data_IF_103272531124
#
_entry.id   IF_103272531124
#
_cell.length_a   1.000
_cell.length_b   1.000
_cell.length_c   1.000
_cell.angle_alpha   90.00
_cell.angle_beta   90.00
_cell.angle_gamma   90.00
#
_symmetry.space_group_name_H-M   'P 1'
#
loop_
_entity.id
_entity.type
_entity.pdbx_description
1 polymer ?
#
# COMPACT_ATOMS: atom_id res chain seq x y z
N UNK A 1 -30.73 -2.10 -44.13
CA UNK A 1 -30.12 -0.61 -43.38
C UNK A 1 -30.31 -1.18 -41.70
N UNK A 2 -28.49 -1.45 -41.48
CA UNK A 2 -28.22 -1.69 -40.10
C UNK A 2 -28.92 -0.44 -38.94
N UNK A 3 -30.02 -0.73 -38.00
CA UNK A 3 -30.25 -0.08 -37.36
C UNK A 3 -29.09 0.83 -36.25
N UNK A 4 -28.50 1.82 -36.78
CA UNK A 4 -27.56 2.72 -35.53
C UNK A 4 -27.91 3.34 -34.64
N UNK A 5 -27.50 2.16 -33.49
CA UNK A 5 -28.15 2.92 -32.20
C UNK A 5 -27.29 4.22 -31.68
N UNK A 6 -27.72 5.55 -31.02
CA UNK A 6 -27.55 6.43 -30.52
C UNK A 6 -28.03 6.46 -28.98
N UNK A 7 -27.96 7.55 -28.27
CA UNK A 7 -27.87 7.57 -27.11
C UNK A 7 -28.08 6.44 -25.67
N UNK A 8 -26.80 6.00 -26.08
CA UNK A 8 -26.70 4.71 -25.15
C UNK A 8 -26.14 5.69 -23.75
N UNK A 9 -25.00 6.31 -23.99
CA UNK A 9 -24.95 7.01 -22.47
C UNK A 9 -25.69 7.60 -21.63
N UNK A 10 -26.65 8.23 -22.94
CA UNK A 10 -27.94 9.42 -21.84
C UNK A 10 -28.40 8.58 -20.90
N UNK A 11 -28.65 6.60 -21.85
CA UNK A 11 -29.56 5.76 -20.88
C UNK A 11 -28.89 5.22 -19.64
N UNK A 12 -27.48 5.33 -20.11
CA UNK A 12 -26.39 4.33 -18.54
C UNK A 12 -26.28 5.72 -17.48
N UNK A 13 -26.49 6.89 -17.99
CA UNK A 13 -26.74 7.91 -16.96
C UNK A 13 -27.89 8.57 -16.48
N UNK A 14 -29.05 7.81 -17.20
CA UNK A 14 -30.27 8.02 -16.43
C UNK A 14 -30.74 7.26 -15.31
N UNK A 15 -31.30 8.02 -14.31
CA UNK A 15 -31.87 7.00 -13.06
C UNK A 15 -32.94 6.75 -13.41
N UNK A 16 -33.65 7.04 -14.52
CA UNK A 16 -34.97 6.17 -14.31
C UNK A 16 -34.53 4.98 -15.13
N UNK A 17 -33.53 4.46 -15.44
CA UNK A 17 -33.63 3.68 -16.78
C UNK A 17 -32.89 2.56 -15.67
N UNK A 18 -33.84 1.41 -15.23
CA UNK A 18 -33.44 0.06 -14.63
C UNK A 18 -32.39 -0.46 -14.63
N UNK A 19 -31.36 -0.87 -13.98
CA UNK A 19 -29.96 -1.40 -13.49
C UNK A 19 -29.63 -2.71 -14.67
N UNK A 20 -30.47 -3.62 -14.56
CA UNK A 20 -30.70 -4.95 -15.70
C UNK A 20 -29.85 -4.05 -17.14
N UNK A 21 -31.20 -3.20 -17.22
CA UNK A 21 -31.16 -2.92 -18.37
C UNK A 21 -29.87 -1.96 -18.57
N UNK A 22 -29.50 -1.22 -18.23
CA UNK A 22 -27.92 -0.40 -17.82
C UNK A 22 -27.07 -1.46 -18.85
N UNK A 23 -27.11 -2.25 -17.12
CA UNK A 23 -25.80 -3.63 -17.98
C UNK A 23 -26.41 -4.12 -19.04
N UNK A 24 -27.41 -4.43 -20.06
CA UNK A 24 -27.91 -5.07 -20.98
C UNK A 24 -26.97 -4.19 -22.17
N UNK A 25 -27.23 -3.03 -21.89
CA UNK A 25 -27.12 -2.00 -22.91
C UNK A 25 -25.40 -1.42 -22.92
N UNK A 26 -24.72 -1.68 -21.89
CA UNK A 26 -23.35 -1.41 -21.69
C UNK A 26 -22.68 -2.89 -22.47
N UNK A 27 -23.67 -4.05 -22.06
CA UNK A 27 -22.80 -5.32 -23.14
C UNK A 27 -22.95 -5.13 -24.43
N UNK A 28 -24.32 -4.75 -25.21
CA UNK A 28 -24.50 -4.58 -26.32
C UNK A 28 -23.22 -3.34 -26.88
N UNK A 29 -22.95 -2.31 -25.88
CA UNK A 29 -22.63 -1.16 -26.75
C UNK A 29 -21.22 -1.92 -26.76
N UNK A 30 -20.55 -2.42 -25.82
CA UNK A 30 -19.18 -2.71 -25.70
C UNK A 30 -18.82 -3.67 -27.63
N UNK A 31 -19.45 -4.38 -27.49
CA UNK A 31 -19.52 -5.56 -28.71
C UNK A 31 -19.47 -5.05 -29.86
N UNK A 32 -21.07 -4.27 -30.41
CA UNK A 32 -21.18 -3.91 -31.38
C UNK A 32 -20.81 -2.98 -31.58
N UNK A 33 -20.23 -2.81 -33.64
CA UNK A 33 -19.54 -1.78 -34.07
C UNK A 33 -20.73 -0.55 -34.52
N UNK A 34 -21.90 -1.24 -34.31
CA UNK A 34 -23.16 -0.15 -34.44
C UNK A 34 -23.40 1.36 -33.39
N UNK A 35 -22.41 0.73 -32.90
CA UNK A 35 -23.07 1.85 -30.93
C UNK A 35 -22.13 3.04 -31.68
N UNK A 36 -22.74 4.34 -31.77
CA UNK A 36 -21.90 5.46 -31.84
C UNK A 36 -21.57 6.09 -30.16
N UNK A 37 -20.78 6.00 -29.85
CA UNK A 37 -20.32 6.33 -28.79
C UNK A 37 -19.00 7.14 -28.81
N UNK A 38 -18.59 8.28 -28.32
CA UNK A 38 -17.07 8.77 -28.64
C UNK A 38 -16.57 8.53 -27.39
N UNK A 39 -14.81 8.07 -27.77
CA UNK A 39 -13.89 7.62 -26.85
C UNK A 39 -14.74 6.40 -25.96
N UNK A 40 -15.35 5.30 -26.70
CA UNK A 40 -16.26 4.34 -26.01
C UNK A 40 -15.81 3.38 -25.20
N UNK A 41 -14.31 2.88 -25.46
CA UNK A 41 -13.56 2.16 -24.76
C UNK A 41 -13.56 2.50 -23.26
N UNK A 42 -12.92 3.99 -23.72
CA UNK A 42 -12.31 4.29 -21.98
C UNK A 42 -14.39 5.07 -21.16
N UNK A 43 -15.64 5.12 -22.13
CA UNK A 43 -16.90 5.33 -21.75
C UNK A 43 -17.40 4.29 -20.57
N UNK A 44 -17.44 2.90 -21.70
CA UNK A 44 -17.84 2.45 -20.89
C UNK A 44 -17.00 1.28 -19.94
N UNK A 45 -15.77 1.60 -19.93
CA UNK A 45 -14.92 0.93 -18.52
C UNK A 45 -14.96 1.99 -17.28
N UNK A 46 -15.29 3.38 -17.62
CA UNK A 46 -15.44 4.53 -16.43
C UNK A 46 -17.19 4.38 -15.97
N UNK A 47 -18.01 3.81 -16.92
CA UNK A 47 -19.10 4.09 -16.12
C UNK A 47 -19.14 2.21 -15.28
N UNK A 48 -18.43 1.47 -15.79
CA UNK A 48 -18.73 0.37 -14.82
C UNK A 48 -18.08 0.56 -13.52
N UNK A 49 -16.81 1.44 -14.01
CA UNK A 49 -15.92 1.64 -12.76
C UNK A 49 -16.62 2.62 -11.54
N UNK A 50 -17.49 3.44 -12.09
CA UNK A 50 -18.04 4.44 -11.28
C UNK A 50 -19.48 4.02 -10.65
N UNK A 51 -20.41 2.79 -11.45
CA UNK A 51 -21.33 1.93 -10.50
C UNK A 51 -20.33 1.15 -9.65
N UNK A 52 -19.56 0.32 -9.58
CA UNK A 52 -19.15 -0.42 -8.75
C UNK A 52 -18.52 0.40 -7.89
N UNK A 53 -17.76 1.01 -7.87
CA UNK A 53 -17.32 2.43 -6.68
C UNK A 53 -18.59 3.29 -5.91
N UNK A 54 -19.98 3.46 -6.79
CA UNK A 54 -21.16 4.30 -6.19
C UNK A 54 -21.22 3.15 -5.32
N UNK A 55 -21.74 1.75 -5.46
CA UNK A 55 -22.38 0.92 -4.84
C UNK A 55 -21.96 1.01 -3.59
N UNK A 56 -20.26 0.62 -3.39
CA UNK A 56 -19.83 -0.08 -2.37
C UNK A 56 -19.63 1.61 -1.61
N UNK A 57 -19.70 2.36 -1.81
CA UNK A 57 -19.72 3.56 -1.40
C UNK A 57 -21.20 3.93 -0.84
N UNK A 58 -21.83 3.07 -1.05
CA UNK A 58 -23.74 3.33 -0.84
C UNK A 58 -23.97 4.83 -1.01
N UNK A 59 -23.29 5.40 -2.50
CA UNK A 59 -23.85 6.46 -2.97
C UNK A 59 -24.65 6.41 -4.13
N UNK A 60 -25.11 4.94 -4.59
CA UNK A 60 -25.99 4.09 -5.92
C UNK A 60 -26.19 2.96 -5.16
N UNK A 61 -28.08 3.09 -5.30
CA UNK A 61 -28.42 1.40 -5.36
C UNK A 61 -28.49 0.53 -6.47
N UNK A 62 -27.85 -0.37 -6.23
CA UNK A 62 -27.85 -1.50 -7.28
C UNK A 62 -28.07 -2.42 -6.70
N UNK A 63 -29.12 -3.63 -7.06
CA UNK A 63 -29.43 -4.94 -6.98
C UNK A 63 -28.30 -5.85 -6.98
N UNK A 64 -27.86 -6.63 -6.37
CA UNK A 64 -27.18 -7.47 -5.71
C UNK A 64 -26.78 -8.41 -7.36
N UNK A 65 -27.73 -9.03 -7.69
CA UNK A 65 -27.65 -9.65 -9.16
C UNK A 65 -26.78 -8.86 -10.37
N UNK A 66 -27.24 -7.63 -9.84
CA UNK A 66 -26.87 -6.48 -11.29
C UNK A 66 -25.47 -6.38 -10.87
N UNK A 67 -24.36 -6.12 -9.34
CA UNK A 67 -23.37 -6.11 -9.32
C UNK A 67 -22.65 -7.24 -9.52
N UNK A 68 -23.30 -8.37 -9.18
CA UNK A 68 -22.19 -9.09 -9.97
C UNK A 68 -21.94 -9.26 -11.35
N UNK A 69 -23.42 -9.10 -12.10
CA UNK A 69 -23.27 -9.18 -13.59
C UNK A 69 -21.95 -7.45 -13.66
N UNK A 70 -21.77 -6.70 -13.20
CA UNK A 70 -20.87 -5.56 -13.47
C UNK A 70 -19.35 -6.04 -13.15
N UNK A 71 -19.28 -6.57 -12.16
CA UNK A 71 -17.52 -7.63 -11.72
C UNK A 71 -17.16 -8.19 -13.03
N UNK A 72 -18.35 -9.02 -13.56
CA UNK A 72 -18.36 -9.73 -14.58
C UNK A 72 -17.78 -9.04 -16.16
N UNK A 73 -18.88 -7.87 -15.85
CA UNK A 73 -18.50 -7.07 -17.06
C UNK A 73 -17.14 -6.50 -17.28
N UNK A 74 -16.95 -5.75 -16.55
CA UNK A 74 -15.16 -5.11 -15.87
C UNK A 74 -14.77 -6.54 -16.04
N UNK A 75 -14.79 -8.03 -15.96
CA UNK A 75 -13.48 -8.77 -15.96
C UNK A 75 -13.72 -8.98 -17.86
N UNK A 76 -14.70 -9.02 -18.56
CA UNK A 76 -15.02 -9.35 -19.73
C UNK A 76 -14.17 -8.14 -20.77
N UNK A 77 -14.39 -6.76 -20.23
CA UNK A 77 -13.22 -6.07 -20.90
C UNK A 77 -11.72 -6.17 -20.51
N UNK A 78 -11.85 -6.70 -19.68
CA UNK A 78 -10.46 -6.61 -19.31
C UNK A 78 -9.65 -7.96 -19.83
N UNK A 79 -10.35 -8.76 -20.28
CA UNK A 79 -10.12 -9.99 -21.06
C UNK A 79 -10.19 -10.33 -22.47
N UNK A 80 -10.60 -9.05 -23.45
CA UNK A 80 -11.46 -8.98 -24.48
C UNK A 80 -10.38 -8.68 -25.25
N UNK A 81 -10.11 -9.44 -26.10
CA UNK A 81 -9.43 -9.38 -27.78
C UNK A 81 -9.57 -7.94 -28.12
N UNK A 82 -10.64 -7.36 -27.80
CA UNK A 82 -11.29 -6.11 -28.65
C UNK A 82 -10.24 -5.10 -27.46
N UNK A 83 -10.16 -4.95 -26.32
CA UNK A 83 -9.34 -4.17 -25.70
C UNK A 83 -8.05 -4.11 -26.29
N UNK A 84 -7.57 -5.52 -26.24
CA UNK A 84 -6.01 -5.55 -26.65
C UNK A 84 -5.66 -5.26 -28.06
N UNK A 85 -6.84 -5.20 -29.23
CA UNK A 85 -6.62 -4.50 -30.23
C UNK A 85 -6.46 -3.18 -30.37
N UNK A 86 -7.37 -2.61 -29.58
CA UNK A 86 -6.98 -1.12 -29.01
C UNK A 86 -5.50 -0.88 -28.67
N UNK A 87 -5.28 -1.58 -27.96
CA UNK A 87 -4.14 -1.46 -26.98
C UNK A 87 -3.02 -1.63 -28.27
N UNK A 88 -2.84 -2.40 -28.97
CA UNK A 88 -1.99 -2.93 -29.65
C UNK A 88 -1.96 -1.77 -31.10
N UNK A 89 -3.08 -0.88 -31.65
CA UNK A 89 -3.00 0.37 -32.08
C UNK A 89 -2.42 1.50 -31.32
N UNK A 90 -1.57 1.35 -30.39
CA UNK A 90 -1.23 2.40 -29.60
C UNK A 90 -1.91 3.49 -28.90
N UNK A 91 -3.72 3.00 -29.00
CA UNK A 91 -4.73 3.62 -28.62
C UNK A 91 -4.53 3.44 -27.01
N UNK A 92 -4.65 4.52 -26.25
CA UNK A 92 -5.00 4.11 -24.09
C UNK A 92 -6.35 4.03 -23.94
N UNK A 93 -6.37 3.50 -22.71
CA UNK A 93 -7.37 3.62 -21.91
C UNK A 93 -6.66 3.44 -20.47
N UNK A 94 -7.49 5.14 -20.33
CA UNK A 94 -7.05 5.11 -18.65
C UNK A 94 -7.83 4.74 -17.65
N UNK A 95 -6.74 4.20 -16.81
CA UNK A 95 -7.13 3.03 -15.52
C UNK A 95 -6.96 4.61 -14.47
N UNK A 96 -8.17 4.45 -13.53
CA UNK A 96 -8.03 5.30 -12.14
C UNK A 96 -7.50 4.35 -11.45
N UNK A 97 -6.25 5.20 -10.94
CA UNK A 97 -5.93 4.33 -9.76
C UNK A 97 -7.03 4.12 -8.61
N UNK A 98 -7.93 5.21 -8.36
CA UNK A 98 -8.87 4.71 -7.16
C UNK A 98 -10.03 3.82 -7.68
N UNK A 99 -9.86 2.83 -8.96
CA UNK A 99 -10.31 1.53 -9.09
C UNK A 99 -9.55 0.24 -8.28
N UNK A 100 -8.11 0.26 -8.80
CA UNK A 100 -7.03 -0.26 -8.32
C UNK A 100 -7.38 -0.75 -6.87
N UNK A 101 -7.72 0.56 -6.00
CA UNK A 101 -7.44 0.80 -4.52
C UNK A 101 -8.94 0.31 -3.97
N UNK A 102 -9.70 0.44 -4.82
CA UNK A 102 -11.12 -0.27 -4.79
C UNK A 102 -10.72 -1.54 -5.08
N UNK A 103 -10.84 -2.41 -5.96
CA UNK A 103 -10.49 -3.52 -6.03
C UNK A 103 -9.60 -4.26 -4.77
N UNK A 104 -8.74 -4.15 -4.42
CA UNK A 104 -7.52 -4.17 -3.21
C UNK A 104 -8.35 -3.76 -2.28
N UNK A 105 -8.88 -2.80 -1.59
CA UNK A 105 -9.91 -2.93 -0.56
C UNK A 105 -11.23 -3.84 -0.59
N UNK A 106 -12.04 -3.76 -1.70
CA UNK A 106 -12.95 -5.17 -0.92
C UNK A 106 -12.49 -6.63 -1.12
N UNK A 107 -11.42 -6.55 -1.71
CA UNK A 107 -10.94 -8.30 -1.70
C UNK A 107 -9.86 -8.53 -0.86
N UNK A 108 -9.21 -8.02 0.11
CA UNK A 108 -8.83 -7.71 0.93
C UNK A 108 -10.01 -8.05 2.36
N UNK A 109 -11.27 -8.14 2.03
CA UNK A 109 -12.21 -8.08 3.12
C UNK A 109 -12.35 -10.53 2.86
N UNK A 110 -12.29 -10.81 2.09
CA UNK A 110 -11.93 -11.89 1.62
C UNK A 110 -10.95 -12.68 1.61
N UNK A 111 -10.67 -13.30 2.75
CA UNK A 111 -9.01 -13.96 2.80
C UNK A 111 -8.59 -15.10 1.43
N UNK A 112 -9.46 -15.71 1.17
CA UNK A 112 -9.16 -16.29 0.11
C UNK A 112 -8.95 -16.09 -1.36
N UNK A 113 -9.40 -14.03 -1.30
CA UNK A 113 -8.91 -13.39 -2.61
C UNK A 113 -7.57 -12.71 -2.57
N UNK A 114 -6.56 -12.82 -1.32
CA UNK A 114 -6.01 -12.31 -1.15
C UNK A 114 -4.37 -12.43 -2.05
N UNK A 115 -4.02 -13.77 -2.18
CA UNK A 115 -3.48 -14.00 -3.31
C UNK A 115 -3.64 -14.58 -4.74
N UNK A 116 -4.87 -14.09 -4.65
CA UNK A 116 -5.26 -14.10 -5.91
C UNK A 116 -5.92 -12.67 -6.77
N UNK A 117 -5.87 -12.20 -6.40
CA UNK A 117 -6.51 -10.50 -6.40
C UNK A 117 -5.83 -9.31 -5.39
N UNK A 118 -5.75 -9.68 -4.42
CA UNK A 118 -5.63 -8.11 -3.42
C UNK A 118 -3.87 -7.59 -3.75
N UNK A 119 -2.68 -9.30 -3.74
CA UNK A 119 -1.45 -9.23 -4.02
C UNK A 119 -1.17 -9.07 -5.60
N UNK A 120 -1.72 -9.57 -6.74
CA UNK A 120 -1.65 -8.89 -7.95
C UNK A 120 -1.98 -7.35 -7.98
N UNK A 121 -2.89 -6.87 -7.81
CA UNK A 121 -3.67 -5.68 -7.69
C UNK A 121 -2.76 -4.58 -7.34
N UNK A 122 -1.79 -5.14 -6.07
CA UNK A 122 -0.95 -4.02 -5.30
C UNK A 122 0.61 -4.34 -5.73
N UNK A 123 0.65 -5.13 -6.50
CA UNK A 123 2.04 -5.31 -7.00
C UNK A 123 1.64 -4.63 -9.14
N UNK A 124 0.43 -4.72 -9.41
CA UNK A 124 0.23 -3.87 -10.59
C UNK A 124 0.17 -2.27 -10.16
N UNK A 125 -0.04 -1.77 -8.68
CA UNK A 125 0.26 -0.71 -8.46
C UNK A 125 1.35 0.10 -8.16
N UNK A 126 2.19 -1.31 -7.64
CA UNK A 126 3.64 -0.85 -7.29
C UNK A 126 4.84 -0.74 -8.30
N UNK A 127 4.42 -1.74 -9.61
CA UNK A 127 5.22 -1.38 -11.18
C UNK A 127 4.54 0.26 -11.77
N UNK A 128 3.06 0.48 -11.45
CA UNK A 128 2.70 1.96 -12.17
C UNK A 128 3.39 2.85 -11.53
N UNK A 129 4.34 3.19 -9.83
CA UNK A 129 4.53 3.80 -8.79
C UNK A 129 6.30 3.71 -9.62
N UNK A 130 6.95 2.40 -9.85
CA UNK A 130 8.10 2.56 -10.30
C UNK A 130 8.19 3.45 -12.32
N UNK A 131 7.29 3.82 -12.40
CA UNK A 131 6.95 4.66 -13.48
C UNK A 131 7.54 6.01 -13.83
N UNK A 132 7.03 6.41 -12.46
CA UNK A 132 8.34 7.38 -11.61
C UNK A 132 7.16 8.83 -12.33
N UNK A 133 7.43 10.32 -11.82
CA UNK A 133 6.80 11.53 -11.80
C UNK A 133 6.40 11.77 -13.59
N UNK A 134 7.25 11.32 -14.19
CA UNK A 134 7.19 11.42 -15.72
C UNK A 134 6.11 11.29 -16.21
N UNK A 135 5.66 9.84 -15.79
CA UNK A 135 4.31 8.91 -16.12
C UNK A 135 2.76 9.30 -15.38
N UNK A 136 3.38 9.42 -13.47
CA UNK A 136 2.38 9.79 -12.68
C UNK A 136 2.64 11.03 -12.34
N UNK A 137 2.51 12.01 -12.70
CA UNK A 137 2.72 13.27 -12.82
C UNK A 137 1.76 14.00 -11.41
N UNK A 138 0.54 13.73 -11.41
CA UNK A 138 -0.48 14.01 -10.16
C UNK A 138 0.40 13.62 -8.67
N UNK A 139 -0.12 13.97 -7.54
CA UNK A 139 0.84 13.66 -6.55
C UNK A 139 -0.24 12.75 -5.56
N UNK A 140 -1.85 13.34 -6.13
CA UNK A 140 -2.98 12.69 -5.20
C UNK A 140 -2.75 10.98 -5.84
N UNK A 141 -2.33 10.73 -6.77
CA UNK A 141 -2.10 9.38 -7.38
C UNK A 141 -0.94 8.47 -6.61
N UNK A 142 -0.54 9.13 -6.08
CA UNK A 142 0.40 8.54 -4.86
C UNK A 142 -0.28 8.44 -3.97
N UNK A 143 -0.73 9.35 -3.39
CA UNK A 143 -1.44 9.13 -1.90
C UNK A 143 -2.60 8.13 -2.23
N UNK A 144 -3.28 7.83 -3.23
CA UNK A 144 -4.13 6.63 -3.28
C UNK A 144 -3.57 5.40 -3.36
N UNK A 145 -2.14 5.35 -3.85
CA UNK A 145 -1.72 3.96 -3.67
C UNK A 145 -1.69 3.65 -2.13
N UNK A 146 -0.67 4.75 -1.93
CA UNK A 146 -0.86 4.89 0.21
C UNK A 146 -2.07 4.25 0.49
N UNK A 147 -3.34 5.03 0.08
CA UNK A 147 -4.56 4.96 1.03
C UNK A 147 -4.74 3.48 0.48
N UNK A 148 -4.48 3.00 -0.79
CA UNK A 148 -4.67 1.24 -0.87
C UNK A 148 -3.73 0.20 0.01
N UNK A 149 -2.40 0.80 0.18
CA UNK A 149 -1.91 -0.23 1.64
C UNK A 149 -2.19 -0.47 2.42
N UNK A 150 -3.27 0.53 3.02
CA UNK A 150 -4.54 0.36 4.32
C UNK A 150 -5.20 -1.02 4.69
N UNK A 151 -5.22 -1.00 3.36
CA UNK A 151 -6.44 -2.19 3.07
C UNK A 151 -6.07 -4.04 3.15
N UNK A 152 -4.45 -3.72 2.85
CA UNK A 152 -3.69 -4.70 2.43
C UNK A 152 -4.24 -5.76 4.17
N UNK A 153 -4.05 -6.90 3.90
CA UNK A 153 -3.96 -7.72 5.22
C UNK A 153 -2.65 -8.24 5.67
N UNK A 154 -2.50 -8.04 6.90
CA UNK A 154 -1.52 -8.06 7.53
C UNK A 154 -1.93 -9.41 8.94
N UNK A 155 -2.45 -9.63 9.02
CA UNK A 155 -3.56 -10.83 9.55
C UNK A 155 -3.91 -11.90 9.24
N UNK A 156 -3.11 -12.07 8.18
CA UNK A 156 -2.95 -13.75 7.67
C UNK A 156 -3.31 -15.44 8.60
N UNK A 157 -3.57 -16.02 7.82
CA UNK A 157 -3.73 -17.39 8.67
C UNK A 157 -2.12 -18.52 8.56
N UNK A 158 -1.62 -18.16 7.24
CA UNK A 158 0.16 -18.30 7.17
C UNK A 158 0.78 -17.47 7.07
N UNK A 159 2.09 -18.14 7.07
CA UNK A 159 3.11 -16.82 7.85
C UNK A 159 3.90 -16.91 6.01
N UNK A 160 3.23 -17.52 5.14
CA UNK A 160 3.59 -17.58 3.60
C UNK A 160 3.10 -16.25 3.11
N UNK A 161 1.43 -16.45 3.24
CA UNK A 161 0.95 -15.04 2.76
C UNK A 161 0.97 -14.13 3.81
N UNK A 162 1.24 -14.06 4.89
CA UNK A 162 1.81 -12.80 5.63
C UNK A 162 3.00 -12.03 5.01
N UNK A 163 3.97 -12.80 4.35
CA UNK A 163 5.60 -12.71 4.32
C UNK A 163 5.47 -11.74 3.03
N UNK A 164 4.04 -12.69 2.03
CA UNK A 164 3.80 -11.95 0.55
C UNK A 164 3.56 -10.86 0.87
N UNK A 165 2.32 -10.54 1.54
CA UNK A 165 1.26 -9.14 2.29
C UNK A 165 2.23 -8.24 2.29
N UNK A 166 3.61 -8.53 3.19
CA UNK A 166 4.48 -7.59 4.01
C UNK A 166 4.77 -7.12 2.74
N UNK A 167 5.97 -7.65 2.02
CA UNK A 167 6.63 -7.57 0.85
C UNK A 167 6.20 -6.77 0.18
N UNK A 168 4.93 -7.32 -0.65
CA UNK A 168 4.41 -6.10 -1.75
C UNK A 168 3.84 -4.80 -1.03
N UNK A 169 3.52 -4.54 0.73
CA UNK A 169 3.26 -3.55 0.87
C UNK A 169 5.13 -2.39 0.92
N UNK A 170 5.48 -3.08 1.38
CA UNK A 170 7.17 -2.74 1.33
C UNK A 170 7.92 -2.38 0.27
N UNK A 171 7.56 -3.02 -1.12
CA UNK A 171 7.83 -2.24 -2.11
C UNK A 171 7.18 -1.41 -2.64
N UNK A 172 6.03 -1.08 -2.46
CA UNK A 172 5.07 -0.08 -2.99
C UNK A 172 5.49 1.24 -1.64
N UNK A 173 5.76 1.11 -0.75
CA UNK A 173 6.63 2.08 -0.19
C UNK A 173 7.84 2.91 -0.59
N UNK A 174 8.78 2.07 -0.83
CA UNK A 174 10.15 1.84 -0.88
C UNK A 174 9.73 2.77 -2.30
N UNK A 175 9.03 1.99 -3.79
CA UNK A 175 9.12 2.85 -5.17
C UNK A 175 8.62 4.08 -4.50
N UNK A 176 7.52 4.34 -3.85
CA UNK A 176 6.90 5.61 -3.30
C UNK A 176 8.23 6.43 -2.92
N UNK A 177 9.24 6.49 -1.61
CA UNK A 177 9.82 6.97 -1.54
C UNK A 177 11.20 7.33 -2.69
N UNK A 178 11.15 6.18 -3.44
CA UNK A 178 12.22 6.33 -4.26
C UNK A 178 11.93 7.40 -5.74
N UNK A 179 10.83 6.98 -6.24
CA UNK A 179 10.12 7.74 -7.02
C UNK A 179 9.55 9.17 -7.15
N UNK A 180 9.38 9.37 -5.89
CA UNK A 180 8.57 10.68 -5.47
C UNK A 180 8.63 11.37 -4.71
N UNK A 181 9.98 11.57 -4.43
CA UNK A 181 10.62 12.45 -3.39
C UNK A 181 9.87 13.75 -2.82
N UNK A 182 9.15 14.49 -4.18
CA UNK A 182 8.70 15.77 -4.01
C UNK A 182 7.19 15.22 -3.10
N UNK A 183 6.78 14.56 -3.66
CA UNK A 183 5.27 13.79 -2.74
C UNK A 183 5.51 13.73 -1.62
N UNK A 184 6.63 13.34 -0.91
CA UNK A 184 6.76 12.97 0.52
C UNK A 184 6.39 13.74 1.46
N UNK A 185 6.91 14.77 1.12
CA UNK A 185 6.68 16.65 2.15
C UNK A 185 4.69 16.43 2.45
N UNK A 186 4.35 15.95 1.61
CA UNK A 186 2.93 15.94 1.96
C UNK A 186 2.21 14.38 1.79
N UNK A 187 2.98 13.92 1.88
CA UNK A 187 2.14 12.35 2.45
C UNK A 187 2.99 11.99 3.31
N UNK A 188 4.32 12.52 3.67
CA UNK A 188 4.65 11.70 5.10
C UNK A 188 3.77 11.07 6.47
N UNK A 189 2.79 11.75 6.49
CA UNK A 189 2.18 11.18 7.66
C UNK A 189 1.37 10.27 7.32
N UNK A 190 0.74 10.01 6.10
CA UNK A 190 0.32 8.60 5.49
C UNK A 190 1.25 7.62 5.72
N UNK A 191 2.04 7.72 4.49
CA UNK A 191 3.35 7.14 4.56
C UNK A 191 3.52 6.41 5.31
N UNK A 192 4.14 7.16 6.70
CA UNK A 192 4.60 7.02 7.90
C UNK A 192 3.42 5.74 8.80
N UNK A 193 2.31 6.03 8.79
CA UNK A 193 1.54 5.41 9.31
C UNK A 193 1.54 3.93 8.49
N UNK A 194 1.47 3.72 6.99
CA UNK A 194 1.74 2.60 6.35
C UNK A 194 2.94 1.87 6.69
N UNK A 195 3.71 2.65 6.54
CA UNK A 195 5.08 1.82 7.39
C UNK A 195 5.06 1.26 8.80
N UNK A 196 4.56 1.97 9.73
CA UNK A 196 4.00 1.62 10.99
C UNK A 196 3.44 0.51 10.86
N UNK A 197 2.13 0.18 10.29
CA UNK A 197 1.49 -0.97 10.53
C UNK A 197 2.89 -2.21 9.88
N UNK A 198 3.45 -1.90 9.38
CA UNK A 198 4.69 -2.98 8.83
C UNK A 198 5.82 -3.06 10.48
N UNK A 199 5.95 -2.08 10.98
CA UNK A 199 6.78 -2.26 12.15
C UNK A 199 6.13 -2.99 13.34
N UNK A 200 4.99 -2.26 13.70
CA UNK A 200 3.65 -2.85 14.51
C UNK A 200 3.36 -4.81 14.07
N UNK A 201 3.54 -4.96 13.22
CA UNK A 201 3.19 -5.89 12.27
C UNK A 201 4.51 -6.95 12.70
N UNK A 202 5.62 -7.12 12.65
CA UNK A 202 6.64 -7.62 12.42
C UNK A 202 7.20 -7.94 14.20
N UNK A 203 6.81 -6.51 14.44
CA UNK A 203 6.86 -6.81 16.37
C UNK A 203 6.06 -7.78 16.79
N UNK A 204 4.90 -7.64 16.66
CA UNK A 204 4.17 -8.43 17.22
C UNK A 204 4.41 -10.22 16.94
N UNK A 205 4.45 -10.23 15.29
CA UNK A 205 4.91 -11.35 15.13
C UNK A 205 5.83 -12.19 15.52
N UNK A 206 7.35 -11.02 15.99
CA UNK A 206 8.68 -11.22 16.43
C UNK A 206 8.41 -11.57 18.03
N UNK A 207 7.28 -11.88 18.35
CA UNK A 207 7.33 -12.15 19.75
C UNK A 207 8.01 -13.19 20.08
N UNK A 208 8.73 -13.01 20.79
CA UNK A 208 8.79 -14.61 21.88
C UNK A 208 7.68 -14.99 22.72
N UNK A 209 7.50 -16.30 22.09
CA UNK A 209 6.37 -17.36 22.28
C UNK A 209 7.11 -18.54 23.31
N UNK A 210 5.97 -18.42 23.98
CA UNK A 210 6.23 -20.10 25.09
C UNK A 210 6.59 -21.10 24.50
N UNK A 211 7.40 -22.26 25.28
CA UNK A 211 8.01 -23.72 24.49
C UNK A 211 6.77 -24.51 23.83
N UNK A 212 5.09 -24.33 24.24
CA UNK A 212 4.22 -24.58 23.41
C UNK A 212 3.97 -24.16 21.92
N UNK A 213 4.88 -23.37 21.03
CA UNK A 213 4.15 -22.74 20.17
C UNK A 213 5.99 -22.63 19.43
N UNK A 214 6.17 -23.70 19.26
CA UNK A 214 7.50 -23.73 18.44
C UNK A 214 7.01 -23.10 16.86
N UNK A 215 7.07 -22.78 16.45
CA UNK A 215 7.01 -22.25 15.30
C UNK A 215 8.32 -22.72 13.81
N UNK A 216 8.01 -23.00 13.05
CA UNK A 216 8.43 -24.12 12.14
C UNK A 216 9.42 -23.11 11.66
N UNK A 217 10.75 -23.53 10.97
CA UNK A 217 11.69 -23.19 10.97
C UNK A 217 11.95 -22.20 9.38
N UNK A 218 10.86 -22.60 8.74
CA UNK A 218 10.45 -21.82 7.64
C UNK A 218 9.84 -20.22 7.95
N UNK A 219 9.03 -20.38 8.59
CA UNK A 219 8.28 -19.35 9.33
C UNK A 219 8.81 -18.20 10.01
N UNK A 220 10.20 -19.02 10.79
CA UNK A 220 10.82 -17.78 11.17
C UNK A 220 11.83 -17.04 10.06
N UNK A 221 12.39 -18.53 9.07
CA UNK A 221 12.68 -17.44 8.23
C UNK A 221 12.14 -16.31 7.17
N UNK A 222 11.28 -16.03 7.46
CA UNK A 222 10.07 -15.76 6.67
C UNK A 222 9.98 -14.52 7.65
N UNK A 223 9.73 -14.25 8.67
CA UNK A 223 9.79 -13.52 9.42
C UNK A 223 10.95 -12.76 9.63
N UNK A 224 12.10 -13.37 9.85
CA UNK A 224 13.62 -12.49 9.22
C UNK A 224 13.42 -11.49 8.67
N UNK A 225 13.23 -12.06 7.11
CA UNK A 225 12.98 -11.31 6.45
C UNK A 225 11.92 -10.20 6.11
N UNK A 226 10.76 -10.32 6.72
CA UNK A 226 10.21 -9.28 7.27
C UNK A 226 11.00 -8.22 8.04
N UNK A 227 11.88 -8.77 9.25
CA UNK A 227 12.54 -7.62 9.76
C UNK A 227 13.72 -7.18 9.01
N UNK A 228 14.23 -7.48 8.20
CA UNK A 228 15.11 -6.99 7.64
C UNK A 228 14.50 -6.21 6.37
N UNK A 229 13.65 -6.20 5.68
CA UNK A 229 12.54 -5.20 4.99
C UNK A 229 12.45 -3.92 5.91
N UNK A 230 12.24 -4.05 6.85
CA UNK A 230 11.88 -2.66 8.03
C UNK A 230 13.33 -1.87 8.07
N UNK A 231 14.38 -3.19 8.65
CA UNK A 231 15.89 -2.36 8.85
C UNK A 231 16.10 -1.20 7.20
N UNK A 232 16.17 -2.01 6.09
CA UNK A 232 15.84 -1.71 4.65
C UNK A 232 15.79 -0.67 4.70
N UNK A 233 14.09 -0.34 5.33
CA UNK A 233 13.01 0.99 4.62
C UNK A 233 13.59 1.69 6.20
N UNK A 234 13.94 2.08 7.35
CA UNK A 234 14.55 3.31 7.98
C UNK A 234 16.07 3.25 7.73
N UNK A 235 16.67 2.67 6.92
CA UNK A 235 17.70 3.18 5.89
C UNK A 235 17.08 4.02 4.37
N UNK A 236 16.66 3.68 3.97
CA UNK A 236 15.71 4.61 2.93
C UNK A 236 15.43 5.87 3.65
N UNK A 237 14.11 5.58 4.42
CA UNK A 237 13.66 6.88 4.99
C UNK A 237 14.64 8.10 5.75
N UNK A 238 15.89 7.18 6.36
CA UNK A 238 16.95 7.71 6.93
C UNK A 238 18.25 8.77 5.56
N UNK A 239 17.98 7.96 4.45
CA UNK A 239 18.98 8.72 3.78
C UNK A 239 17.49 9.95 2.50
N UNK A 240 16.40 9.18 2.96
CA UNK A 240 15.45 10.47 2.24
C UNK A 240 15.42 11.73 3.23
N UNK A 241 16.57 11.94 4.54
CA UNK A 241 15.95 12.62 5.60
C UNK A 241 15.42 14.16 5.28
N UNK A 242 15.93 14.68 4.52
CA UNK A 242 15.33 16.82 4.01
C UNK A 242 13.73 16.34 4.18
N UNK A 243 13.29 15.39 3.96
CA UNK A 243 11.86 15.36 3.89
C UNK A 243 11.13 14.64 5.52
N UNK A 244 11.69 14.01 6.22
CA UNK A 244 11.44 13.25 7.38
C UNK A 244 12.12 14.25 8.77
N UNK A 245 13.13 14.60 8.48
CA UNK A 245 14.02 15.30 9.54
C UNK A 245 12.82 15.22 11.24
N UNK A 246 11.82 16.32 10.46
CA UNK A 246 11.05 16.95 11.39
C UNK A 246 9.93 15.56 12.47
N UNK A 247 10.33 14.59 11.44
CA UNK A 247 9.82 13.33 12.22
C UNK A 247 10.20 12.32 12.34
N UNK A 248 11.59 12.86 12.80
CA UNK A 248 12.16 11.51 13.16
C UNK A 248 12.21 11.25 14.70
N UNK A 249 11.91 12.11 15.77
CA UNK A 249 11.10 12.09 17.45
C UNK A 249 9.39 11.26 17.22
N UNK A 250 9.03 11.24 16.36
CA UNK A 250 7.61 10.90 16.09
C UNK A 250 7.92 9.46 16.11
N UNK A 251 8.64 8.85 14.83
CA UNK A 251 8.96 7.53 14.32
C UNK A 251 9.60 6.69 15.67
N UNK A 252 10.90 7.54 16.21
CA UNK A 252 11.20 6.77 17.03
C UNK A 252 10.12 6.51 18.34
N UNK A 253 9.15 7.48 18.32
CA UNK A 253 8.62 7.25 19.79
C UNK A 253 7.39 6.44 19.24
N UNK A 254 6.89 6.31 18.28
CA UNK A 254 6.21 4.93 18.04
C UNK A 254 6.72 3.32 17.84
N UNK A 255 8.07 3.38 17.61
CA UNK A 255 8.88 2.70 17.23
C UNK A 255 8.76 1.68 19.37
N UNK A 256 9.29 2.80 19.99
CA UNK A 256 9.54 2.18 21.57
C UNK A 256 8.61 2.25 22.17
N UNK A 257 7.15 2.90 21.86
CA UNK A 257 5.62 2.07 22.26
C UNK A 257 5.25 1.12 21.94
N UNK A 258 5.38 0.53 20.64
CA UNK A 258 4.98 -0.62 20.30
C UNK A 258 6.33 -1.95 20.58
N UNK A 259 7.34 -1.32 21.30
CA UNK A 259 8.16 -2.32 21.22
C UNK A 259 8.25 -2.80 23.01
N UNK A 260 7.47 -1.80 23.87
CA UNK A 260 6.88 -1.84 25.15
C UNK A 260 5.88 -2.47 25.65
N UNK A 261 5.42 -3.31 24.38
CA UNK A 261 4.04 -3.85 24.60
C UNK A 261 4.92 -5.64 23.80
N UNK A 262 5.53 -6.01 23.68
CA UNK A 262 6.11 -6.75 22.93
C UNK A 262 7.54 -7.26 23.60
N UNK A 263 7.72 -8.85 23.94
CA UNK A 263 9.60 -9.27 24.28
C UNK A 263 9.44 -9.76 22.69
N UNK A 264 10.52 -9.57 22.00
CA UNK A 264 11.25 -9.30 20.82
C UNK A 264 11.98 -10.85 20.93
N UNK A 265 11.94 -11.51 19.47
CA UNK A 265 12.57 -13.12 19.47
C UNK A 265 14.74 -11.99 19.39
N UNK A 266 15.65 -12.95 19.62
CA UNK A 266 16.98 -11.74 19.55
C UNK A 266 17.17 -11.46 18.14
N UNK A 267 16.91 -12.16 17.05
CA UNK A 267 17.59 -11.88 15.99
C UNK A 267 16.50 -11.09 15.34
N UNK A 268 15.35 -10.96 15.54
CA UNK A 268 14.42 -9.86 14.99
C UNK A 268 14.79 -8.60 15.92
N UNK A 269 14.68 -8.37 17.28
CA UNK A 269 15.44 -7.46 17.89
C UNK A 269 16.55 -6.52 16.51
N UNK A 270 17.35 -7.62 16.88
CA UNK A 270 18.72 -7.02 16.11
C UNK A 270 18.15 -6.21 15.23
N UNK A 271 17.68 -6.66 13.84
CA UNK A 271 17.34 -5.90 12.71
C UNK A 271 16.51 -4.74 13.05
N UNK A 272 15.53 -4.52 14.03
CA UNK A 272 14.52 -3.92 14.19
C UNK A 272 15.58 -3.00 14.92
N UNK A 273 16.31 -2.69 15.51
CA UNK A 273 17.22 -1.97 16.51
C UNK A 273 18.02 -1.33 15.56
N UNK A 274 18.54 -2.08 14.65
CA UNK A 274 19.62 -1.51 13.49
C UNK A 274 18.59 -0.58 13.00
N UNK A 275 17.65 -0.54 12.56
CA UNK A 275 16.90 0.29 11.52
C UNK A 275 16.86 1.30 12.29
N UNK A 276 16.17 1.06 13.34
CA UNK A 276 16.14 2.44 14.34
C UNK A 276 17.06 3.09 14.56
N UNK A 277 18.13 2.87 14.35
CA UNK A 277 19.72 3.30 14.98
C UNK A 277 19.64 4.71 13.87
N UNK A 278 19.51 4.04 12.69
CA UNK A 278 19.72 4.91 11.86
C UNK A 278 18.59 6.31 11.27
N UNK A 279 17.85 5.98 12.36
CA UNK A 279 16.51 7.17 12.62
C UNK A 279 17.30 8.47 14.27
N UNK A 280 17.69 7.26 14.82
CA UNK A 280 18.57 8.13 15.97
C UNK A 280 19.71 9.02 15.65
N UNK A 281 20.17 8.82 14.47
CA UNK A 281 21.50 9.04 14.06
C UNK A 281 20.87 10.70 13.44
N UNK A 282 19.58 11.00 12.81
CA UNK A 282 18.91 12.36 12.49
C UNK A 282 18.78 12.57 13.61
N UNK A 283 18.17 12.84 14.83
CA UNK A 283 17.48 12.99 16.17
C UNK A 283 18.37 14.38 16.34
N UNK A 284 18.39 15.22 16.39
CA UNK A 284 19.23 16.47 17.47
C UNK A 284 18.62 16.36 18.67
N UNK A 285 19.65 17.16 19.98
CA UNK A 285 19.27 17.31 20.53
C UNK A 285 18.01 18.00 21.46
N UNK A 286 17.11 18.82 20.10
CA UNK A 286 15.71 18.91 20.84
C UNK A 286 14.65 17.48 20.49
N UNK A 287 14.89 16.92 19.70
CA UNK A 287 14.14 15.82 19.84
C UNK A 287 14.26 14.57 21.20
N UNK A 288 15.58 14.75 20.79
CA UNK A 288 16.13 13.59 22.46
C UNK A 288 15.20 13.95 23.37
N UNK A 289 15.52 15.60 23.88
CA UNK A 289 14.77 16.52 24.91
C UNK A 289 13.05 16.13 24.98
N UNK A 290 12.51 16.33 23.63
CA UNK A 290 10.71 16.44 22.91
C UNK A 290 10.85 14.85 23.63
N UNK A 291 11.52 13.50 23.48
CA UNK A 291 10.99 12.41 23.73
C UNK A 291 11.21 12.15 25.14
N UNK A 292 11.76 12.79 25.56
CA UNK A 292 12.27 12.73 26.90
C UNK A 292 11.19 13.48 27.88
N UNK A 293 10.46 14.29 27.08
CA UNK A 293 9.10 15.53 28.11
C UNK A 293 8.09 14.36 27.82
N UNK A 294 7.33 13.89 26.55
CA UNK A 294 6.55 13.73 25.88
C UNK A 294 6.04 11.99 26.02
N UNK A 295 7.42 11.15 26.49
CA UNK A 295 6.63 10.09 26.97
C UNK A 295 6.21 9.67 28.18
N UNK A 296 5.21 8.59 28.11
CA UNK A 296 4.74 8.14 29.59
C UNK A 296 5.86 7.16 29.79
N UNK A 297 5.66 7.49 31.62
CA UNK A 297 6.93 6.40 32.29
C UNK A 297 7.76 5.28 31.82
N UNK A 298 6.65 4.16 31.16
CA UNK A 298 7.28 2.77 31.38
C UNK A 298 7.68 2.77 29.41
N UNK A 299 6.96 3.39 28.70
CA UNK A 299 8.00 3.73 27.71
C UNK A 299 9.01 4.91 27.42
N UNK A 300 9.46 5.64 28.57
CA UNK A 300 10.81 6.47 28.59
C UNK A 300 11.61 5.48 28.92
N UNK A 301 11.29 4.71 29.91
CA UNK A 301 12.48 3.67 30.49
C UNK A 301 12.95 2.50 29.03
N UNK A 302 11.92 2.03 28.01
CA UNK A 302 12.40 1.45 27.09
C UNK A 302 13.43 2.72 26.24
N UNK A 303 12.64 3.49 26.04
CA UNK A 303 13.72 4.67 25.49
C UNK A 303 14.86 4.88 25.63
N UNK A 304 15.51 5.11 27.13
CA UNK A 304 16.65 5.08 27.45
C UNK A 304 17.41 4.01 27.51
N UNK A 305 16.67 3.37 27.57
CA UNK A 305 17.89 1.41 27.45
C UNK A 305 17.85 1.84 26.13
N UNK A 306 17.35 1.79 25.02
CA UNK A 306 17.67 1.71 23.66
C UNK A 306 18.29 2.87 23.21
N UNK A 307 18.21 4.59 23.93
CA UNK A 307 19.38 5.75 23.58
C UNK A 307 20.99 5.06 24.38
N UNK A 308 20.77 4.50 25.40
CA UNK A 308 22.18 4.15 26.01
C UNK A 308 22.78 3.31 25.34
N UNK A 309 21.96 2.41 24.60
CA UNK A 309 22.44 1.29 23.59
C UNK A 309 23.02 2.04 22.72
N UNK A 310 22.63 2.60 21.92
CA UNK A 310 22.79 3.93 20.75
C UNK A 310 23.91 4.51 21.08
N UNK A 311 23.94 5.23 22.07
CA UNK A 311 25.50 5.68 22.45
C UNK A 311 26.46 4.99 22.66
N UNK A 312 26.45 4.46 23.40
CA UNK A 312 27.61 3.26 23.46
C UNK A 312 28.25 2.55 22.23
N UNK A 313 27.26 1.96 21.61
CA UNK A 313 27.87 0.59 20.59
C UNK A 313 28.03 1.31 19.23
N UNK A 314 26.65 2.00 18.46
CA UNK A 314 26.16 2.52 17.45
C UNK A 314 27.17 3.77 17.06
N UNK A 315 26.67 4.92 17.74
CA UNK A 315 27.38 6.21 17.72
C UNK A 315 28.89 5.90 17.58
N UNK A 316 29.21 5.48 18.80
CA UNK A 316 30.75 5.43 19.00
C UNK A 316 31.37 4.74 17.76
N UNK A 317 31.12 3.57 17.60
CA UNK A 317 31.34 2.83 16.61
C UNK A 317 31.19 3.86 15.00
N UNK A 318 30.62 4.04 14.51
CA UNK A 318 29.95 5.43 13.38
C UNK A 318 31.64 6.42 13.52
N UNK A 319 31.50 7.17 14.43
CA UNK A 319 32.45 8.35 14.73
C UNK A 319 33.34 8.03 14.98
N UNK A 320 33.66 6.25 15.21
CA UNK A 320 34.99 5.69 14.58
C UNK A 320 35.39 5.44 13.38
N UNK A 321 34.84 4.63 12.47
CA UNK A 321 34.73 4.58 11.14
C UNK A 321 35.33 5.81 10.49
N UNK A 322 34.44 6.63 10.47
CA UNK A 322 34.84 8.49 9.84
C UNK A 322 35.99 8.81 10.56
N UNK A 323 36.45 8.74 11.51
CA UNK A 323 38.45 8.89 11.75
C UNK A 323 38.84 8.64 10.71
N UNK A 324 39.14 6.72 10.41
CA UNK A 324 39.91 6.46 9.56
C UNK A 324 39.28 6.56 8.42
N UNK A 325 38.51 7.19 7.41
CA UNK A 325 37.64 7.24 6.59
C UNK A 325 38.39 8.68 5.57
N UNK A 326 39.59 9.26 6.33
CA UNK A 326 40.20 10.40 5.66
C UNK A 326 41.14 10.36 4.82
#
# INVERSE_FOLDING_TARGET
>A
MAAIFSGIHLKLKNPRTPWPDKLKLARFAWISTQCLLPNKEQVLFDWTSHALTGFYNKKVDVPSEVVEGLWTYLDDILHSRKLHDVLSQGKTISLRLTLAQFVIKESSKIPSLTRALTLPALETLTVLLRQGEAKISNPHHVIVVLGALQFVPLDSHSMEDYHAAFEAIHEALFATIHCYPQVMLKASPTFLNCFYRLVSSVMHEGRQRGDSDRASEKDKECLLKCAMLVERMYTHIANAAEDFTVMSSFIVAQYVSELQRVTLQPEIKAHLTEGIYCILDHCVERDIKFLNTSLQMGVKEVFNELYNSYTHYHKSQRQGEEKYTV
#
